data_IF_928244073947
#
_entry.id   IF_928244073947
#
_cell.length_a   1.000
_cell.length_b   1.000
_cell.length_c   1.000
_cell.angle_alpha   90.00
_cell.angle_beta   90.00
_cell.angle_gamma   90.00
#
_symmetry.space_group_name_H-M   'P 1'
#
loop_
_entity.id
_entity.type
_entity.pdbx_description
1 polymer ?
#
# COMPACT_ATOMS: atom_id res chain seq x y z
N UNK A 1 -15.65 13.99 18.82
CA UNK A 1 -14.74 14.15 18.00
C UNK A 1 -15.19 14.82 16.95
N UNK A 2 -14.59 16.30 16.52
CA UNK A 2 -14.49 17.03 14.99
C UNK A 2 -14.55 15.97 14.03
N UNK A 3 -16.16 16.00 13.33
CA UNK A 3 -16.22 15.33 11.94
C UNK A 3 -15.00 15.70 10.85
N UNK A 4 -14.87 16.92 11.03
CA UNK A 4 -14.09 17.70 10.04
C UNK A 4 -12.35 17.14 10.13
N UNK A 5 -12.40 17.09 11.10
CA UNK A 5 -11.00 16.20 11.68
C UNK A 5 -10.87 14.26 10.94
N UNK A 6 -11.70 13.92 11.46
CA UNK A 6 -11.19 12.46 10.90
C UNK A 6 -11.90 12.25 9.45
N UNK A 7 -12.79 13.40 9.13
CA UNK A 7 -12.31 13.62 6.89
C UNK A 7 -11.42 13.43 6.76
N UNK A 8 -10.54 14.61 7.27
CA UNK A 8 -8.71 14.97 6.98
C UNK A 8 -8.36 13.92 6.87
N UNK A 9 -8.17 13.28 8.30
CA UNK A 9 -7.38 11.91 8.49
C UNK A 9 -7.72 10.55 7.59
N UNK A 10 -9.19 10.32 7.62
CA UNK A 10 -9.65 9.21 6.49
C UNK A 10 -8.97 9.57 4.80
N UNK A 11 -9.24 11.08 4.59
CA UNK A 11 -8.57 11.30 3.33
C UNK A 11 -7.05 10.81 3.02
N UNK A 12 -6.32 11.18 4.32
CA UNK A 12 -5.01 11.15 4.47
C UNK A 12 -4.60 9.66 4.13
N UNK A 13 -5.42 8.83 5.22
CA UNK A 13 -5.18 7.32 5.15
C UNK A 13 -5.53 6.81 3.83
N UNK A 14 -6.55 7.15 3.21
CA UNK A 14 -6.53 6.65 1.49
C UNK A 14 -5.81 7.17 0.76
N UNK A 15 -4.58 7.74 0.48
CA UNK A 15 -3.29 8.34 -0.05
C UNK A 15 -2.04 7.42 -0.06
N UNK A 16 -2.27 6.52 -0.39
CA UNK A 16 -1.40 5.62 -0.50
C UNK A 16 -0.77 4.94 -1.75
N UNK A 17 0.53 5.21 -1.82
CA UNK A 17 1.84 4.32 -3.14
C UNK A 17 1.61 3.27 -3.05
N UNK A 18 1.69 2.61 -4.60
CA UNK A 18 2.17 1.10 -4.83
C UNK A 18 2.91 0.89 -5.58
N UNK A 19 3.96 0.16 -5.45
CA UNK A 19 5.00 -0.74 -6.77
C UNK A 19 4.56 -1.41 -7.35
N UNK A 20 4.03 -1.96 -8.23
CA UNK A 20 4.02 -3.75 -8.63
C UNK A 20 4.99 -3.93 -9.13
N UNK A 21 5.76 -5.06 -8.94
CA UNK A 21 6.98 -5.63 -9.90
C UNK A 21 6.52 -7.11 -9.76
N UNK A 22 6.87 -8.10 -10.93
CA UNK A 22 6.72 -9.62 -11.08
C UNK A 22 8.09 -9.86 -11.37
N UNK A 23 8.24 -11.35 -10.59
CA UNK A 23 9.39 -12.15 -10.84
C UNK A 23 9.16 -13.47 -11.13
N UNK A 24 9.41 -14.50 -12.05
CA UNK A 24 9.40 -15.90 -12.56
C UNK A 24 10.02 -17.21 -10.85
N UNK A 25 9.35 -17.59 -10.31
CA UNK A 25 9.81 -18.08 -9.45
C UNK A 25 9.70 -19.81 -10.39
N UNK A 26 10.79 -20.33 -9.88
CA UNK A 26 11.49 -21.75 -10.14
C UNK A 26 11.52 -22.33 -8.84
N UNK A 27 10.62 -23.05 -8.49
CA UNK A 27 9.87 -24.06 -7.04
C UNK A 27 9.65 -25.33 -7.66
N UNK A 28 11.14 -26.04 -7.75
CA UNK A 28 10.55 -27.59 -8.19
C UNK A 28 10.17 -27.42 -9.92
N UNK A 29 9.46 -28.76 -10.17
CA UNK A 29 9.09 -29.02 -11.60
C UNK A 29 8.11 -27.53 -11.97
N UNK A 30 7.36 -26.67 -11.34
CA UNK A 30 5.92 -25.68 -11.84
C UNK A 30 6.36 -24.34 -11.70
N UNK A 31 6.63 -23.53 -12.79
CA UNK A 31 7.39 -22.23 -12.72
C UNK A 31 5.69 -21.53 -12.22
N UNK A 32 5.80 -20.30 -11.50
CA UNK A 32 5.12 -19.67 -11.63
C UNK A 32 5.15 -18.53 -11.23
N UNK A 33 4.82 -17.13 -11.66
CA UNK A 33 4.73 -15.34 -11.36
C UNK A 33 4.74 -15.40 -10.20
N UNK A 34 5.40 -14.56 -9.46
CA UNK A 34 5.48 -14.20 -7.87
C UNK A 34 5.31 -12.49 -8.42
N UNK A 35 4.21 -11.53 -7.87
CA UNK A 35 3.95 -10.16 -7.41
C UNK A 35 4.48 -9.88 -6.25
N UNK A 36 5.62 -8.95 -6.61
CA UNK A 36 5.78 -8.15 -5.28
C UNK A 36 5.36 -6.61 -5.14
N UNK A 37 4.53 -6.06 -4.23
CA UNK A 37 4.37 -4.98 -4.15
C UNK A 37 4.44 -4.43 -3.14
N UNK A 38 5.02 -3.03 -3.04
CA UNK A 38 5.66 -2.02 -2.62
C UNK A 38 5.08 -1.34 -2.43
N UNK A 39 4.30 -1.18 -0.73
CA UNK A 39 3.05 -0.09 -0.10
C UNK A 39 3.99 0.94 0.21
N UNK A 40 3.20 2.03 0.42
CA UNK A 40 3.74 3.03 1.02
C UNK A 40 2.87 3.98 1.54
N UNK A 41 2.58 4.53 2.50
CA UNK A 41 1.60 5.25 3.23
C UNK A 41 2.19 6.19 4.13
N UNK A 42 2.17 7.31 3.50
CA UNK A 42 2.60 8.42 4.30
C UNK A 42 1.94 9.02 5.08
N UNK A 43 0.42 9.06 5.50
CA UNK A 43 0.23 9.25 6.32
C UNK A 43 0.55 8.94 7.71
N UNK A 44 0.51 7.04 7.82
CA UNK A 44 0.75 6.65 8.58
C UNK A 44 2.62 6.01 9.20
N UNK A 45 3.32 6.66 7.76
CA UNK A 45 4.88 6.92 8.35
C UNK A 45 5.59 5.53 7.59
N UNK A 46 4.77 4.65 6.80
CA UNK A 46 5.23 3.27 6.43
C UNK A 46 5.24 2.50 5.64
N UNK A 47 5.96 1.71 5.06
CA UNK A 47 5.94 0.97 4.00
C UNK A 47 6.55 -0.28 4.42
N UNK A 48 5.88 -1.42 3.48
CA UNK A 48 6.26 -2.71 3.05
C UNK A 48 5.86 -3.45 2.09
N UNK A 49 6.55 -4.59 2.19
CA UNK A 49 6.13 -5.64 0.56
C UNK A 49 5.18 -6.72 0.73
N UNK A 50 4.25 -6.69 0.07
CA UNK A 50 3.20 -7.94 -0.53
C UNK A 50 3.90 -8.66 -1.06
N UNK A 51 3.53 -9.87 -0.89
CA UNK A 51 4.47 -11.07 -2.19
C UNK A 51 2.55 -11.83 -2.40
N UNK A 52 2.27 -11.67 -3.37
CA UNK A 52 1.06 -12.61 -3.90
C UNK A 52 1.25 -13.10 -4.98
N UNK A 53 0.61 -14.55 -5.40
CA UNK A 53 0.67 -14.68 -7.07
C UNK A 53 -0.68 -13.99 -7.57
N UNK A 54 -0.98 -14.21 -9.11
CA UNK A 54 -2.15 -14.46 -9.58
C UNK A 54 -3.74 -15.37 -8.99
N UNK A 55 -3.42 -16.08 -8.42
CA UNK A 55 -4.42 -17.66 -7.92
C UNK A 55 -4.95 -16.43 -6.84
N UNK A 56 -3.68 -15.67 -5.58
CA UNK A 56 -4.50 -15.60 -4.38
C UNK A 56 -5.35 -14.40 -4.43
N UNK A 57 -4.76 -13.36 -5.59
CA UNK A 57 -6.03 -12.16 -5.65
C UNK A 57 -6.81 -12.57 -6.25
N UNK A 58 -7.31 -14.09 -6.78
CA UNK A 58 -8.49 -14.67 -7.82
C UNK A 58 -9.49 -14.78 -6.18
N UNK A 59 -8.52 -15.42 -5.32
CA UNK A 59 -9.11 -16.41 -4.27
C UNK A 59 -10.07 -15.18 -3.54
N UNK A 60 -9.34 -13.91 -3.33
CA UNK A 60 -9.41 -12.81 -2.65
C UNK A 60 -11.10 -12.10 -3.67
N UNK A 61 -10.73 -11.81 -4.81
CA UNK A 61 -11.96 -11.25 -5.58
C UNK A 61 -13.45 -12.01 -5.16
N UNK A 62 -12.89 -13.40 -5.31
CA UNK A 62 -14.42 -14.19 -5.33
C UNK A 62 -14.93 -13.98 -3.64
N UNK A 63 -14.35 -13.91 -2.88
CA UNK A 63 -14.92 -13.93 -1.58
C UNK A 63 -15.41 -12.42 -1.46
N UNK A 64 -14.71 -11.66 -2.23
CA UNK A 64 -15.22 -10.09 -2.12
C UNK A 64 -16.77 -9.77 -2.74
N UNK A 65 -16.64 -10.35 -3.94
CA UNK A 65 -17.74 -10.93 -4.83
C UNK A 65 -19.05 -11.67 -3.99
N UNK A 66 -18.65 -12.57 -3.27
CA UNK A 66 -20.17 -13.49 -2.67
C UNK A 66 -20.01 -11.90 -1.59
N UNK A 67 -19.26 -11.32 -0.43
CA UNK A 67 -19.51 -10.49 0.16
C UNK A 67 -20.57 -9.50 -0.23
N UNK A 68 -20.51 -8.94 -1.60
CA UNK A 68 -21.03 -7.97 -2.27
C UNK A 68 -22.64 -8.39 -2.56
N UNK A 69 -22.44 -9.51 -3.12
CA UNK A 69 -23.98 -10.19 -3.16
C UNK A 69 -24.72 -10.06 -1.95
N UNK A 70 -24.37 -10.92 -0.99
CA UNK A 70 -24.67 -10.74 -0.06
C UNK A 70 -25.26 -9.42 1.03
N UNK A 71 -24.36 -8.12 0.62
CA UNK A 71 -24.48 -7.08 1.27
C UNK A 71 -25.47 -6.53 0.50
N UNK A 72 -26.08 -6.96 -0.53
CA UNK A 72 -27.19 -6.05 -1.92
C UNK A 72 -28.51 -6.71 -1.14
N UNK A 73 -28.26 -7.35 -1.10
CA UNK A 73 -30.13 -8.64 -0.51
C UNK A 73 -30.52 -7.21 0.62
N UNK A 74 -29.11 -7.24 1.48
CA UNK A 74 -29.36 -6.45 3.03
C UNK A 74 -29.50 -5.44 3.28
N UNK A 75 -30.96 -4.50 3.56
CA UNK A 75 -30.77 -2.93 4.03
C UNK A 75 -29.75 -2.64 5.00
N UNK A 76 -29.20 -3.34 5.93
CA UNK A 76 -28.28 -3.11 7.20
C UNK A 76 -26.69 -3.13 6.43
N UNK A 77 -26.90 -3.55 5.16
CA UNK A 77 -25.36 -3.81 4.41
C UNK A 77 -25.24 -2.64 2.93
N UNK A 78 -26.07 -1.74 2.93
CA UNK A 78 -26.01 -1.03 1.74
C UNK A 78 -24.55 -0.15 1.77
N UNK A 79 -24.29 0.26 3.10
CA UNK A 79 -22.74 0.87 2.95
C UNK A 79 -21.65 0.47 2.68
N UNK A 80 -21.34 -1.30 2.94
CA UNK A 80 -20.66 -2.40 2.74
C UNK A 80 -20.84 -2.78 1.63
N UNK A 81 -21.89 -2.08 0.66
CA UNK A 81 -22.15 -2.92 -0.82
C UNK A 81 -21.67 -1.49 -1.43
N UNK A 82 -21.28 -0.50 -0.84
CA UNK A 82 -21.43 1.03 -1.47
C UNK A 82 -19.78 0.94 -1.78
N UNK A 83 -18.99 0.46 -0.46
CA UNK A 83 -17.74 0.95 0.00
C UNK A 83 -17.00 -0.41 -1.12
N UNK A 84 -17.54 -1.81 -1.12
CA UNK A 84 -17.06 -2.51 -2.33
C UNK A 84 -16.95 -2.07 -3.88
N UNK A 85 -17.90 -1.73 -3.65
CA UNK A 85 -17.98 -0.73 -5.39
C UNK A 85 -17.18 -0.51 -6.19
N UNK A 86 -16.27 0.52 -5.77
CA UNK A 86 -14.76 0.75 -6.86
C UNK A 86 -13.83 -0.24 -7.38
N UNK A 87 -13.56 -1.46 -6.27
CA UNK A 87 -12.94 -2.55 -6.56
C UNK A 87 -13.42 -3.24 -7.64
N UNK A 88 -15.07 -3.46 -7.78
CA UNK A 88 -15.72 -4.20 -9.08
C UNK A 88 -15.49 -3.20 -10.48
N UNK A 89 -15.09 -2.02 -10.48
CA UNK A 89 -15.01 -1.12 -11.30
C UNK A 89 -13.99 -1.63 -12.56
N UNK A 90 -12.84 -2.05 -11.23
CA UNK A 90 -11.46 -2.46 -12.25
C UNK A 90 -11.37 -3.84 -12.80
N UNK A 91 -11.32 -3.23 -13.97
CA UNK A 91 -10.97 -4.74 -14.53
C UNK A 91 -10.01 -5.94 -14.24
N UNK A 92 -10.46 -7.15 -13.77
CA UNK A 92 -9.70 -8.29 -13.32
C UNK A 92 -8.72 -8.83 -14.36
N UNK A 93 -7.68 -8.71 -14.18
CA UNK A 93 -7.06 -9.55 -15.35
C UNK A 93 -7.41 -11.32 -15.46
N UNK A 94 -7.16 -11.56 -16.88
CA UNK A 94 -7.88 -13.03 -17.32
C UNK A 94 -6.76 -13.83 -16.94
N UNK A 95 -7.62 -15.21 -16.67
CA UNK A 95 -7.20 -16.38 -16.29
C UNK A 95 -6.44 -16.92 -17.59
N UNK A 96 -5.12 -17.41 -17.81
CA UNK A 96 -4.71 -17.65 -18.92
C UNK A 96 -4.34 -19.00 -18.34
N UNK A 97 -4.11 -20.11 -19.85
CA UNK A 97 -4.22 -21.72 -19.26
C UNK A 97 -2.41 -21.16 -20.37
N UNK A 98 -1.97 -20.48 -20.55
CA UNK A 98 -0.55 -21.10 -21.38
C UNK A 98 0.26 -19.77 -20.18
N UNK A 99 1.37 -20.22 -20.42
CA UNK A 99 2.64 -19.49 -19.47
C UNK A 99 2.42 -17.99 -19.59
N UNK A 100 2.84 -17.02 -18.84
CA UNK A 100 2.95 -16.11 -18.56
C UNK A 100 3.66 -14.89 -19.70
N UNK A 101 3.16 -14.24 -20.68
CA UNK A 101 4.07 -13.49 -21.65
C UNK A 101 4.00 -12.44 -20.85
N UNK A 102 5.13 -11.47 -21.16
CA UNK A 102 5.81 -10.06 -20.77
C UNK A 102 4.73 -9.14 -20.85
N UNK A 103 3.48 -8.79 -21.98
CA UNK A 103 2.41 -8.42 -21.98
C UNK A 103 1.56 -8.62 -21.02
N UNK A 104 1.18 -10.13 -20.73
CA UNK A 104 0.60 -10.55 -19.50
C UNK A 104 0.80 -9.92 -18.11
N UNK A 105 2.09 -9.98 -18.12
CA UNK A 105 2.99 -9.65 -17.07
C UNK A 105 2.58 -8.58 -16.65
N UNK A 106 2.56 -7.12 -17.47
CA UNK A 106 2.29 -6.16 -17.47
C UNK A 106 0.92 -5.58 -17.40
N UNK A 107 0.19 -6.51 -18.22
CA UNK A 107 -1.05 -5.69 -17.66
C UNK A 107 -1.38 -6.43 -16.24
N UNK A 108 -1.25 -7.32 -16.01
CA UNK A 108 -1.20 -7.99 -14.38
C UNK A 108 -0.70 -6.87 -13.37
N UNK A 109 0.46 -6.50 -13.36
CA UNK A 109 1.31 -5.65 -12.78
C UNK A 109 0.56 -4.20 -12.61
N UNK A 110 -0.24 -3.36 -13.79
CA UNK A 110 -1.20 -2.63 -13.30
C UNK A 110 -2.16 -2.56 -12.95
N UNK A 111 -3.11 -3.72 -13.35
CA UNK A 111 -4.58 -3.87 -12.63
C UNK A 111 -3.97 -4.26 -10.76
N UNK A 112 -3.14 -5.16 -10.51
CA UNK A 112 -2.51 -5.51 -8.93
C UNK A 112 -2.20 -4.13 -8.58
N UNK A 113 -1.50 -3.35 -9.20
CA UNK A 113 -1.18 -1.94 -8.79
C UNK A 113 -2.62 -1.37 -8.31
N UNK A 114 -3.41 -1.28 -9.00
CA UNK A 114 -4.68 -0.34 -8.81
C UNK A 114 -5.64 -1.06 -8.15
N UNK A 115 -5.78 -2.77 -7.90
CA UNK A 115 -6.20 -3.27 -7.28
C UNK A 115 -5.86 -3.27 -5.72
N UNK A 116 -4.52 -3.24 -5.14
CA UNK A 116 -4.02 -3.20 -4.31
C UNK A 116 -4.39 -1.95 -3.39
N UNK A 117 -3.57 -0.62 -4.12
CA UNK A 117 -4.35 0.68 -4.14
C UNK A 117 -5.78 0.82 -3.77
N UNK A 118 -6.65 0.14 -4.41
CA UNK A 118 -8.28 0.00 -3.83
C UNK A 118 -8.09 -0.70 -2.72
N UNK A 119 -7.83 -1.31 -2.42
CA UNK A 119 -8.10 -2.42 -1.24
C UNK A 119 -7.21 -2.18 -0.29
N UNK A 120 -6.43 -1.36 0.17
CA UNK A 120 -5.52 0.08 1.11
C UNK A 120 -6.80 0.93 1.42
N UNK A 121 -7.28 1.63 0.21
CA UNK A 121 -8.72 2.85 0.47
C UNK A 121 -9.86 1.91 1.22
N UNK A 122 -10.20 1.09 0.54
CA UNK A 122 -11.44 0.38 0.98
C UNK A 122 -11.31 -0.33 2.64
N UNK A 123 -9.80 -1.04 2.80
CA UNK A 123 -9.63 -1.07 4.36
C UNK A 123 -9.72 0.33 5.46
N UNK A 124 -9.44 1.23 4.86
CA UNK A 124 -9.05 2.22 5.52
C UNK A 124 -10.19 2.93 5.94
N UNK A 125 -11.19 3.13 4.71
CA UNK A 125 -12.87 3.55 5.06
C UNK A 125 -13.59 2.57 5.80
N UNK A 126 -13.21 1.55 5.86
CA UNK A 126 -13.71 0.37 6.86
C UNK A 126 -13.55 0.31 8.38
N UNK A 127 -11.87 1.05 8.49
CA UNK A 127 -11.32 1.27 10.03
C UNK A 127 -12.76 2.59 10.62
N UNK A 128 -12.39 3.56 9.54
CA UNK A 128 -13.27 4.49 9.75
C UNK A 128 -14.73 4.94 10.15
N UNK A 129 -15.39 3.72 9.15
CA UNK A 129 -17.27 3.37 9.68
C UNK A 129 -17.31 2.89 10.55
N UNK A 130 -16.05 1.98 11.24
CA UNK A 130 -16.24 1.10 12.48
C UNK A 130 -16.29 2.41 14.21
N UNK A 131 -15.32 3.51 13.67
CA UNK A 131 -15.03 3.99 14.82
C UNK A 131 -16.49 5.33 15.15
N UNK A 132 -17.69 5.08 13.93
CA UNK A 132 -19.07 5.75 14.26
C UNK A 132 -19.61 4.71 15.48
N UNK A 133 -20.25 5.71 16.60
CA UNK A 133 -20.60 5.20 17.76
C UNK A 133 -22.09 4.50 18.02
N UNK A 134 -22.76 5.20 16.12
CA UNK A 134 -24.51 4.66 15.78
C UNK A 134 -24.20 3.51 14.77
N UNK A 135 -23.07 3.17 14.29
CA UNK A 135 -22.96 2.39 13.40
C UNK A 135 -23.50 1.01 13.92
N UNK A 136 -24.52 0.14 12.81
CA UNK A 136 -25.43 -1.06 13.19
C UNK A 136 -24.63 -2.25 13.14
N UNK A 137 -25.06 -3.19 14.28
CA UNK A 137 -24.09 -4.03 14.64
C UNK A 137 -23.86 -5.09 13.75
N UNK A 138 -24.37 -5.06 12.78
CA UNK A 138 -24.72 -6.06 11.35
C UNK A 138 -23.78 -5.82 10.59
N UNK A 139 -23.72 -4.33 10.56
CA UNK A 139 -22.64 -4.06 9.42
C UNK A 139 -21.77 -4.01 10.34
N UNK A 140 -21.44 -3.80 11.61
CA UNK A 140 -20.28 -3.51 12.13
C UNK A 140 -19.29 -4.72 12.49
N UNK A 141 -19.97 -6.34 12.88
CA UNK A 141 -19.21 -7.25 12.30
C UNK A 141 -18.79 -7.75 10.79
N UNK A 142 -19.36 -7.62 9.72
CA UNK A 142 -19.29 -7.73 8.40
C UNK A 142 -17.99 -6.63 7.95
N UNK A 143 -18.07 -5.36 8.39
CA UNK A 143 -16.58 -4.52 8.23
C UNK A 143 -15.42 -4.98 9.03
N UNK A 144 -15.70 -5.74 10.32
CA UNK A 144 -14.11 -6.14 11.36
C UNK A 144 -13.84 -7.34 10.23
N UNK A 145 -14.98 -8.27 9.64
CA UNK A 145 -14.60 -9.71 9.06
C UNK A 145 -13.57 -9.11 7.68
N UNK A 146 -14.17 -7.85 7.47
CA UNK A 146 -13.09 -7.51 5.90
C UNK A 146 -12.22 -6.94 6.50
N UNK A 147 -11.87 -6.19 7.34
CA UNK A 147 -10.72 -5.47 7.48
C UNK A 147 -9.87 -6.69 7.82
N UNK A 148 -9.95 -7.32 8.97
CA UNK A 148 -9.26 -8.79 9.26
C UNK A 148 -8.94 -9.66 7.81
N UNK A 149 -10.18 -10.02 6.83
CA UNK A 149 -9.42 -10.63 5.62
C UNK A 149 -8.37 -9.86 4.55
N UNK A 150 -8.80 -8.31 4.62
CA UNK A 150 -7.99 -7.48 4.18
C UNK A 150 -6.55 -7.14 4.59
N UNK A 151 -6.37 -7.37 5.90
CA UNK A 151 -5.21 -6.99 6.61
C UNK A 151 -4.55 -8.33 6.36
N UNK A 152 -4.95 -9.50 6.44
CA UNK A 152 -4.07 -10.71 5.82
C UNK A 152 -3.48 -10.58 4.50
N UNK A 153 -4.43 -10.50 3.11
CA UNK A 153 -4.30 -10.54 2.40
C UNK A 153 -3.13 -9.50 1.71
N UNK A 154 -3.37 -7.85 2.27
CA UNK A 154 -2.43 -6.90 2.10
C UNK A 154 -1.02 -7.30 3.07
N UNK A 155 -0.55 -8.42 4.12
CA UNK A 155 -0.08 -8.52 4.68
C UNK A 155 0.51 -6.99 5.53
N UNK A 156 -0.74 -6.43 6.01
CA UNK A 156 -0.31 -5.51 7.00
C UNK A 156 0.17 -5.31 7.81
N UNK A 157 1.06 -4.44 8.29
CA UNK A 157 1.75 -4.46 9.73
C UNK A 157 1.43 -3.92 11.19
N UNK A 158 1.99 -4.72 12.04
CA UNK A 158 1.34 -3.97 13.35
C UNK A 158 1.47 -2.47 13.53
N UNK A 159 2.29 -1.90 13.03
CA UNK A 159 2.66 -0.80 13.14
C UNK A 159 1.87 0.34 12.13
N UNK A 160 1.01 -0.43 11.04
CA UNK A 160 0.23 0.13 10.41
C UNK A 160 -0.99 0.87 11.04
N UNK A 161 -1.55 -0.88 11.92
CA UNK A 161 -2.59 -0.54 12.41
C UNK A 161 -2.52 0.48 13.31
N UNK A 162 -1.53 0.43 14.33
CA UNK A 162 -1.35 1.44 15.44
C UNK A 162 -1.54 2.41 15.27
N UNK A 163 -0.38 3.25 14.06
CA UNK A 163 -0.56 4.55 13.11
C UNK A 163 -2.28 4.59 12.57
N UNK A 164 -2.86 4.24 12.34
CA UNK A 164 -4.22 4.24 11.70
C UNK A 164 -4.97 4.31 12.92
N UNK A 165 -4.84 3.98 14.03
CA UNK A 165 -5.79 3.54 15.30
C UNK A 165 -5.08 5.03 16.13
N UNK A 166 -4.12 5.91 16.08
CA UNK A 166 -3.78 6.85 16.83
C UNK A 166 -3.94 7.91 16.29
N UNK A 167 -4.23 8.10 14.63
CA UNK A 167 -4.35 9.17 13.75
C UNK A 167 -5.85 9.11 13.61
N UNK A 168 -7.46 8.49 14.16
CA UNK A 168 -8.14 8.57 13.88
C UNK A 168 -8.51 8.81 15.82
N UNK A 169 -7.98 8.76 16.58
CA UNK A 169 -8.46 8.52 17.76
C UNK A 169 -7.84 9.99 18.32
N UNK A 170 -6.86 10.76 17.89
CA UNK A 170 -6.15 11.74 17.86
C UNK A 170 -5.73 12.79 16.90
N UNK A 171 -6.59 13.18 16.20
CA UNK A 171 -6.13 13.92 14.93
C UNK A 171 -5.68 15.30 15.31
N UNK A 172 -5.13 15.71 16.21
CA UNK A 172 -4.03 16.66 16.70
C UNK A 172 -2.91 15.92 17.32
N UNK A 173 -1.89 16.34 17.00
CA UNK A 173 -0.16 16.02 17.12
C UNK A 173 0.82 15.50 16.75
N UNK A 174 1.15 15.93 15.24
CA UNK A 174 2.13 16.10 14.71
C UNK A 174 2.81 17.34 14.61
N UNK A 175 3.27 16.85 16.36
CA UNK A 175 4.10 18.31 16.96
C UNK A 175 5.84 17.29 16.50
N UNK A 176 5.66 17.86 15.24
CA UNK A 176 7.01 17.74 14.75
C UNK A 176 8.60 18.21 15.49
N UNK A 177 8.87 16.82 16.29
CA UNK A 177 10.20 16.58 17.11
C UNK A 177 11.43 16.69 15.86
N UNK A 178 11.13 17.94 15.60
CA UNK A 178 12.75 18.14 14.82
C UNK A 178 14.26 17.82 15.34
N UNK A 179 14.15 16.53 15.89
CA UNK A 179 15.48 16.03 16.50
C UNK A 179 16.32 16.49 15.27
N UNK A 180 17.46 17.77 15.38
CA UNK A 180 18.07 18.47 13.77
C UNK A 180 19.59 17.55 14.86
N UNK A 181 19.64 16.30 14.44
CA UNK A 181 20.97 15.72 14.82
C UNK A 181 21.42 16.25 13.78
N UNK A 182 22.87 17.09 13.59
CA UNK A 182 23.55 17.72 12.94
C UNK A 182 25.02 16.76 12.15
N UNK A 183 24.50 15.62 11.61
CA UNK A 183 24.81 14.84 10.76
C UNK A 183 24.54 14.75 9.23
N UNK A 184 24.90 15.87 8.80
CA UNK A 184 25.20 16.23 7.55
C UNK A 184 25.41 14.99 6.23
N UNK A 185 26.20 14.07 7.17
CA UNK A 185 26.52 12.82 6.06
C UNK A 185 25.53 11.87 5.27
N UNK A 186 23.91 11.87 5.98
CA UNK A 186 22.98 11.17 6.07
C UNK A 186 22.03 12.23 4.77
N UNK A 187 22.42 12.82 3.79
CA UNK A 187 21.50 13.35 3.05
C UNK A 187 22.08 12.81 1.62
N UNK A 188 22.19 11.40 1.49
CA UNK A 188 22.62 11.11 -0.14
C UNK A 188 22.27 9.65 -0.34
N UNK A 189 21.58 9.44 -1.05
CA UNK A 189 20.81 8.29 -1.48
C UNK A 189 21.69 7.60 -2.45
N UNK A 190 22.12 6.22 -1.56
CA UNK A 190 23.18 5.50 -2.12
C UNK A 190 23.26 5.00 -3.32
N UNK A 191 22.02 4.41 -3.82
CA UNK A 191 21.03 3.87 -5.30
C UNK A 191 21.74 4.73 -6.28
N UNK A 192 21.46 6.32 -6.32
CA UNK A 192 20.92 7.34 -7.84
C UNK A 192 22.38 8.03 -7.28
N UNK A 193 22.60 8.38 -6.21
CA UNK A 193 23.82 9.48 -5.27
C UNK A 193 23.52 10.65 -5.67
N UNK A 194 21.96 10.49 -5.77
CA UNK A 194 21.29 11.93 -5.17
C UNK A 194 21.04 12.45 -3.90
N UNK A 195 20.95 13.67 -3.72
CA UNK A 195 19.95 13.97 -2.11
C UNK A 195 18.59 13.70 -2.25
N UNK A 196 18.52 13.15 -0.70
CA UNK A 196 17.50 12.54 -0.23
C UNK A 196 16.32 13.95 0.02
N UNK A 197 16.81 15.18 0.22
CA UNK A 197 16.04 16.38 0.95
C UNK A 197 15.29 17.11 -0.45
N UNK A 198 14.34 17.56 0.42
CA UNK A 198 13.18 18.02 -1.22
C UNK A 198 13.16 19.48 -1.50
N UNK A 199 14.66 19.51 -1.35
CA UNK A 199 14.35 21.26 -1.74
C UNK A 199 16.02 21.57 -2.82
N UNK A 200 15.62 21.36 -4.16
CA UNK A 200 15.67 21.85 -5.71
C UNK A 200 17.36 21.35 -6.04
N UNK A 201 17.72 20.93 -6.72
CA UNK A 201 18.94 20.73 -7.89
C UNK A 201 17.88 19.84 -9.04
N UNK A 202 17.30 20.50 -9.69
CA UNK A 202 17.43 19.94 -11.52
C UNK A 202 17.96 18.70 -12.15
N UNK A 203 16.97 17.31 -11.62
CA UNK A 203 17.17 16.23 -12.65
C UNK A 203 16.72 16.81 -14.02
N UNK A 204 17.77 16.50 -14.88
CA UNK A 204 17.40 16.57 -16.23
C UNK A 204 18.05 15.69 -17.05
N UNK A 205 17.20 14.62 -16.74
CA UNK A 205 17.53 13.14 -17.61
C UNK A 205 15.97 12.52 -17.55
N UNK A 206 15.15 12.97 -18.99
CA UNK A 206 14.15 11.99 -19.35
C UNK A 206 12.68 12.70 -18.35
N UNK A 207 11.80 13.09 -19.13
CA UNK A 207 10.44 13.59 -19.02
C UNK A 207 10.24 14.81 -18.04
N UNK A 208 10.59 15.81 -18.44
CA UNK A 208 9.58 17.01 -18.24
C UNK A 208 8.35 16.51 -17.55
N UNK A 209 8.25 16.56 -15.71
CA UNK A 209 6.98 16.90 -15.40
C UNK A 209 6.82 18.13 -14.35
N UNK A 210 6.28 19.45 -15.17
CA UNK A 210 5.60 20.05 -14.28
C UNK A 210 4.84 19.97 -13.29
N UNK A 211 5.12 19.75 -11.75
CA UNK A 211 4.83 19.78 -10.39
C UNK A 211 5.78 19.41 -9.32
N UNK A 212 5.54 20.50 -8.48
CA UNK A 212 6.26 20.26 -7.29
C UNK A 212 5.90 18.55 -6.51
N UNK A 213 6.14 17.61 -6.82
CA UNK A 213 6.30 16.86 -5.93
C UNK A 213 7.27 15.99 -5.17
N UNK A 214 7.72 16.71 -4.38
CA UNK A 214 9.05 15.46 -3.46
C UNK A 214 8.76 14.76 -3.26
N UNK A 215 10.07 13.79 -3.83
CA UNK A 215 9.85 12.17 -3.91
C UNK A 215 10.02 11.80 -2.20
N UNK A 216 9.02 10.70 -1.77
CA UNK A 216 9.55 10.49 -0.58
C UNK A 216 10.26 9.60 -0.45
N UNK A 217 10.50 9.35 0.89
CA UNK A 217 12.48 8.40 1.26
C UNK A 217 11.83 7.41 2.08
N UNK A 218 12.25 6.29 1.75
CA UNK A 218 12.13 4.86 2.71
C UNK A 218 13.10 4.64 3.47
N UNK A 219 13.39 4.82 4.34
CA UNK A 219 14.19 3.79 5.55
C UNK A 219 13.17 2.59 5.64
N UNK A 220 14.71 1.56 5.26
CA UNK A 220 14.20 0.09 5.93
C UNK A 220 14.21 0.03 7.17
N UNK A 221 13.96 -1.40 7.73
CA UNK A 221 14.32 -2.03 9.21
C UNK A 221 15.65 -1.92 9.99
N UNK A 222 16.79 -1.58 8.72
CA UNK A 222 17.88 -1.90 9.27
C UNK A 222 18.63 -0.22 9.49
N UNK A 223 17.71 0.84 8.70
CA UNK A 223 17.95 2.36 9.09
C UNK A 223 18.37 2.64 7.67
N UNK A 224 18.98 1.76 6.91
CA UNK A 224 19.09 2.45 5.50
C UNK A 224 17.93 3.13 4.77
N UNK A 225 17.88 4.10 4.17
CA UNK A 225 17.29 5.17 3.75
C UNK A 225 17.54 5.55 2.05
N UNK A 226 16.54 5.74 1.29
CA UNK A 226 16.77 5.51 -0.42
C UNK A 226 15.37 6.82 -0.97
N UNK A 227 15.52 6.80 -1.77
CA UNK A 227 14.63 7.32 -2.44
C UNK A 227 13.51 6.44 -3.54
N UNK A 228 12.26 6.79 -3.11
CA UNK A 228 11.19 5.66 -3.00
C UNK A 228 11.33 5.07 -4.20
N UNK A 229 11.27 5.90 -5.30
CA UNK A 229 11.48 4.81 -6.52
C UNK A 229 13.03 3.87 -6.97
N UNK A 230 13.78 4.52 -5.90
CA UNK A 230 15.38 4.15 -6.26
C UNK A 230 15.12 2.49 -5.55
N UNK A 231 14.76 2.67 -4.77
CA UNK A 231 14.83 1.03 -3.60
C UNK A 231 13.84 0.54 -4.13
N UNK A 232 12.55 1.07 -4.51
CA UNK A 232 11.38 0.14 -4.95
C UNK A 232 11.58 -1.00 -6.54
N UNK A 233 12.57 0.21 -7.06
CA UNK A 233 13.10 -0.73 -8.54
C UNK A 233 14.29 -1.82 -8.06
N UNK A 234 15.13 -1.80 -6.77
CA UNK A 234 15.82 -2.52 -6.45
C UNK A 234 15.39 -3.59 -5.96
N UNK A 235 14.44 -3.66 -5.20
CA UNK A 235 13.94 -4.63 -4.56
C UNK A 235 12.91 -5.35 -5.37
N UNK A 236 12.41 -5.35 -6.95
CA UNK A 236 12.02 -5.94 -7.85
C UNK A 236 12.71 -7.42 -7.74
N UNK A 237 14.11 -7.30 -7.75
CA UNK A 237 14.70 -8.43 -7.97
C UNK A 237 15.37 -8.76 -6.51
N UNK A 238 16.01 -7.84 -5.79
CA UNK A 238 16.53 -8.24 -4.47
C UNK A 238 16.15 -7.77 -3.34
N UNK A 239 15.76 -8.81 -2.74
CA UNK A 239 14.79 -8.65 -1.68
C UNK A 239 15.45 -8.25 -0.31
N UNK A 240 16.68 -8.04 -0.30
CA UNK A 240 17.61 -7.26 0.52
C UNK A 240 18.02 -5.67 0.68
N UNK A 241 18.38 -5.33 1.60
CA UNK A 241 18.66 -3.74 1.60
C UNK A 241 20.15 -3.86 0.86
N UNK A 242 20.13 -2.54 -0.24
CA UNK A 242 21.30 -2.46 -1.19
C UNK A 242 22.98 -2.20 -0.59
N UNK A 243 22.82 -1.70 0.95
CA UNK A 243 24.00 -1.66 2.01
C UNK A 243 24.90 -2.83 2.27
N UNK A 244 23.69 -2.62 3.49
CA UNK A 244 24.00 -4.09 4.24
C UNK A 244 23.26 -5.63 4.05
N UNK A 245 22.84 -5.51 3.03
CA UNK A 245 22.09 -7.02 2.57
C UNK A 245 21.08 -7.79 3.57
N UNK A 246 20.63 -7.29 4.52
CA UNK A 246 19.78 -7.61 5.42
C UNK A 246 18.40 -7.45 4.67
N UNK A 247 17.49 -8.47 4.99
CA UNK A 247 16.50 -8.40 4.34
C UNK A 247 15.27 -7.42 4.34
N UNK A 248 14.91 -7.04 3.29
CA UNK A 248 13.59 -5.76 3.29
C UNK A 248 12.20 -6.03 3.16
N UNK A 249 11.88 -5.91 4.20
CA UNK A 249 10.02 -6.33 4.16
C UNK A 249 9.54 -4.90 4.61
N UNK A 250 9.82 -3.96 4.97
CA UNK A 250 9.49 -2.91 5.21
C UNK A 250 9.94 -1.78 6.06
N UNK A 251 9.63 -0.78 6.43
CA UNK A 251 10.11 0.45 7.44
C UNK A 251 9.51 1.69 7.22
N UNK A 252 9.90 2.43 7.49
CA UNK A 252 9.49 4.17 7.78
C UNK A 252 9.70 5.04 6.52
N UNK A 253 8.69 5.59 6.21
CA UNK A 253 8.43 6.74 5.27
C UNK A 253 8.57 8.19 5.76
N UNK A 254 9.40 9.16 5.08
CA UNK A 254 9.55 10.29 5.30
C UNK A 254 9.35 11.21 4.55
#
# INVERSE_FOLDING_TARGET
>A
MDASLIQSAEDDLKQVSVHASAKRMLCGSNPFTMYTLIVSCVATKTWWIIQRRYRQFFALKKQLLKLQTQAKAKAALVELHTLLAPLFAIAFPKKSLRLDTDAMVAERQEAFNNITTTLMQLRAACVVALLRPDINEILAWELTALVDLLAVFLDVPARQKDEEHHRLSSPEHDVACCHVSDDDDDEMCSICLLTRSRVQSRCVHFAVVDEEESESVLSLTCGHSFHESCVAKWLETNMVCPMCREPATGGVVH
#
